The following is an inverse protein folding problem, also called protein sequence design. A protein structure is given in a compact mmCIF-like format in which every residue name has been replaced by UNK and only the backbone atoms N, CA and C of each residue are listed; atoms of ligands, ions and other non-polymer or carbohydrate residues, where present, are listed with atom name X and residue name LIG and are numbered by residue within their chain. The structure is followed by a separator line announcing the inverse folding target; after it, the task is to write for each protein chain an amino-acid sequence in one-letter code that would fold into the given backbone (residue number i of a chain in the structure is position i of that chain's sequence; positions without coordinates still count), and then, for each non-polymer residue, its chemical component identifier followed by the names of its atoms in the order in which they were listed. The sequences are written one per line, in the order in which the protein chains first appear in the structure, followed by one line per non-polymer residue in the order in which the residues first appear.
data_IF_249436344580
#
_entry.id   IF_249436344580
#
_cell.length_a   1.000
_cell.length_b   1.000
_cell.length_c   1.000
_cell.angle_alpha   90.00
_cell.angle_beta   90.00
_cell.angle_gamma   90.00
#
_symmetry.space_group_name_H-M   'P 1'
#
loop_
_entity.id
_entity.type
_entity.pdbx_description
1 polymer ?
#
# COMPACT_ATOMS: atom_id res chain seq x y z
N UNK A 1 -6.67 -28.55 -1.34
CA UNK A 1 -6.56 -27.23 -2.55
C UNK A 1 -7.57 -27.04 -3.45
N UNK A 2 -7.53 -25.76 -3.81
CA UNK A 2 -8.56 -25.14 -5.22
C UNK A 2 -7.57 -25.96 -6.47
N UNK A 3 -8.95 -26.36 -7.19
CA UNK A 3 -8.16 -26.59 -8.58
C UNK A 3 -6.64 -25.20 -9.23
N UNK A 4 -7.66 -24.26 -8.89
CA UNK A 4 -7.02 -22.69 -9.17
C UNK A 4 -5.21 -22.57 -8.94
N UNK A 5 -5.26 -23.32 -7.57
CA UNK A 5 -3.71 -23.11 -6.71
C UNK A 5 -3.09 -24.09 -7.33
N UNK A 6 -3.65 -25.51 -7.80
CA UNK A 6 -2.93 -26.68 -8.90
C UNK A 6 -2.43 -26.08 -10.06
N UNK A 7 -3.34 -25.53 -10.74
CA UNK A 7 -3.24 -24.55 -12.11
C UNK A 7 -2.01 -23.51 -11.97
N UNK A 8 -2.13 -22.95 -11.23
CA UNK A 8 -0.80 -22.01 -10.87
C UNK A 8 0.25 -22.62 -10.65
N UNK A 9 0.29 -23.72 -9.96
CA UNK A 9 1.83 -24.56 -9.31
C UNK A 9 2.03 -24.70 -10.45
N UNK A 10 1.33 -25.42 -11.55
CA UNK A 10 1.56 -26.14 -12.65
C UNK A 10 2.09 -25.23 -14.02
N UNK A 11 1.75 -24.09 -13.97
CA UNK A 11 2.09 -22.77 -14.96
C UNK A 11 3.66 -22.39 -14.05
N UNK A 12 4.43 -22.57 -13.43
CA UNK A 12 5.29 -23.03 -12.62
C UNK A 12 5.51 -21.02 -11.63
N UNK A 13 4.55 -20.59 -11.37
CA UNK A 13 4.05 -19.70 -10.47
C UNK A 13 4.27 -20.35 -9.13
N UNK A 14 5.63 -19.77 -8.30
CA UNK A 14 6.34 -19.50 -7.29
C UNK A 14 5.27 -18.86 -5.66
N UNK A 15 5.07 -19.11 -4.92
CA UNK A 15 4.27 -18.14 -3.93
C UNK A 15 4.77 -16.35 -4.01
N UNK A 16 5.50 -16.57 -4.65
CA UNK A 16 5.96 -14.66 -4.87
C UNK A 16 5.01 -14.17 -5.96
N UNK A 17 4.92 -15.04 -7.23
CA UNK A 17 4.69 -14.78 -8.28
C UNK A 17 2.95 -15.16 -8.45
N UNK A 18 2.64 -15.56 -7.32
CA UNK A 18 1.10 -15.86 -7.36
C UNK A 18 0.30 -14.86 -6.35
N UNK A 19 0.67 -14.23 -5.63
CA UNK A 19 1.28 -12.98 -4.52
C UNK A 19 0.88 -12.30 -5.87
N UNK A 20 2.23 -11.65 -6.57
CA UNK A 20 1.93 -10.51 -7.69
C UNK A 20 0.74 -10.70 -8.64
N UNK A 21 0.16 -11.91 -9.05
CA UNK A 21 -0.91 -11.88 -10.19
C UNK A 21 -2.42 -11.64 -9.29
N UNK A 22 -2.54 -11.86 -8.52
CA UNK A 22 -3.77 -12.18 -7.61
C UNK A 22 -4.11 -10.60 -7.09
N UNK A 23 -3.58 -9.63 -7.62
CA UNK A 23 -4.04 -7.95 -7.81
C UNK A 23 -5.16 -7.92 -8.26
N UNK A 24 -6.02 -8.79 -8.17
CA UNK A 24 -7.44 -8.03 -8.43
C UNK A 24 -8.61 -8.29 -7.42
N UNK A 25 -9.04 -7.82 -7.03
CA UNK A 25 -10.82 -7.30 -6.41
C UNK A 25 -10.86 -8.64 -5.03
N UNK A 26 -10.14 -9.61 -5.17
CA UNK A 26 -10.26 -10.71 -4.24
C UNK A 26 -9.06 -11.00 -3.37
N UNK A 27 -7.85 -10.19 -2.99
CA UNK A 27 -6.73 -10.65 -2.52
C UNK A 27 -6.50 -10.89 -0.77
N UNK A 28 -7.54 -9.81 -0.17
CA UNK A 28 -7.43 -9.93 1.23
C UNK A 28 -7.94 -11.23 1.76
N UNK A 29 -8.85 -11.66 0.95
CA UNK A 29 -9.53 -13.30 1.43
C UNK A 29 -8.48 -14.46 1.18
N UNK A 30 -7.88 -13.83 0.14
CA UNK A 30 -6.91 -15.19 -0.55
C UNK A 30 -5.44 -15.30 0.24
N UNK A 31 -5.06 -13.66 0.01
CA UNK A 31 -3.74 -13.80 1.25
C UNK A 31 -4.11 -14.42 2.43
N UNK A 32 -5.60 -13.94 3.33
CA UNK A 32 -5.68 -14.73 4.44
C UNK A 32 -5.69 -16.11 4.25
N UNK A 33 -6.65 -16.79 3.62
CA UNK A 33 -6.41 -17.96 3.11
C UNK A 33 -5.09 -19.01 2.79
N UNK A 34 -4.25 -18.42 2.17
CA UNK A 34 -2.36 -19.13 2.23
C UNK A 34 -2.39 -18.60 3.67
N UNK A 35 -2.55 -17.65 4.28
CA UNK A 35 -1.41 -17.68 5.53
C UNK A 35 -2.30 -18.75 7.06
N UNK A 36 -3.48 -19.21 6.18
CA UNK A 36 -4.50 -20.15 7.72
C UNK A 36 -4.30 -21.56 6.61
N UNK A 37 -4.06 -21.95 5.08
CA UNK A 37 -4.42 -23.43 4.70
C UNK A 37 -2.83 -23.48 4.17
N UNK A 38 -1.90 -22.64 3.83
CA UNK A 38 -0.30 -22.94 3.04
C UNK A 38 0.31 -22.24 3.99
N UNK A 39 0.45 -22.08 5.13
CA UNK A 39 1.77 -21.46 5.82
C UNK A 39 3.10 -21.45 5.31
N UNK A 40 3.19 -23.08 4.94
CA UNK A 40 4.30 -23.28 3.97
C UNK A 40 4.98 -22.29 2.81
N UNK A 41 3.71 -22.04 1.87
CA UNK A 41 4.26 -20.96 1.07
C UNK A 41 4.35 -19.52 1.23
N UNK A 42 4.02 -19.76 2.92
CA UNK A 42 4.42 -18.43 3.11
C UNK A 42 5.76 -18.23 3.99
N UNK A 43 6.28 -18.97 5.01
CA UNK A 43 7.55 -19.16 5.28
C UNK A 43 8.80 -19.28 3.86
N UNK A 44 8.23 -19.71 3.26
CA UNK A 44 9.24 -19.88 2.06
C UNK A 44 9.78 -18.49 1.62
N UNK A 45 8.29 -17.86 1.44
CA UNK A 45 8.85 -16.17 0.74
C UNK A 45 9.11 -15.36 1.87
N UNK A 46 9.59 -15.52 2.73
CA UNK A 46 10.03 -15.13 4.29
C UNK A 46 11.74 -15.55 4.66
N UNK A 47 11.75 -16.26 3.75
CA UNK A 47 13.31 -16.95 4.10
C UNK A 47 14.26 -16.80 2.60
N UNK A 48 15.54 -16.61 2.87
CA UNK A 48 16.08 -16.34 1.78
C UNK A 48 17.10 -17.71 1.52
N UNK A 49 17.35 -17.79 0.32
CA UNK A 49 18.28 -18.87 -0.38
C UNK A 49 18.71 -20.21 0.41
N UNK A 50 19.21 -18.99 2.15
CA UNK A 50 20.17 -19.93 2.53
C UNK A 50 19.45 -20.31 4.51
N UNK A 51 17.72 -20.53 3.96
CA UNK A 51 16.73 -20.46 5.28
C UNK A 51 16.79 -19.09 6.00
N UNK A 52 17.44 -18.34 6.19
CA UNK A 52 17.23 -17.14 6.84
C UNK A 52 15.98 -16.59 6.97
N UNK A 53 15.53 -16.04 7.81
CA UNK A 53 14.08 -15.11 7.84
C UNK A 53 15.16 -13.56 7.36
N UNK A 54 14.63 -13.16 6.02
CA UNK A 54 14.87 -11.89 5.84
C UNK A 54 13.70 -11.43 6.94
N UNK A 55 14.70 -10.22 7.34
CA UNK A 55 14.50 -9.29 8.14
C UNK A 55 13.08 -8.68 7.30
N UNK A 56 11.85 -8.98 7.70
CA UNK A 56 10.41 -8.13 7.00
C UNK A 56 10.52 -7.10 6.87
N UNK A 57 10.61 -6.21 6.05
CA UNK A 57 10.28 -4.79 5.58
C UNK A 57 8.91 -3.83 6.57
N UNK A 58 8.70 -4.94 7.13
CA UNK A 58 7.04 -5.10 8.06
C UNK A 58 7.15 -4.54 9.38
N UNK A 59 9.01 -4.74 10.11
CA UNK A 59 9.37 -4.61 11.09
C UNK A 59 9.57 -3.19 10.45
N UNK A 60 9.09 -1.67 10.46
CA UNK A 60 9.40 -0.70 11.05
C UNK A 60 10.37 -0.09 12.25
N UNK A 61 10.35 -1.73 13.08
CA UNK A 61 11.46 -1.38 13.92
C UNK A 61 12.55 -0.97 13.72
N UNK A 62 12.96 -0.64 12.82
CA UNK A 62 14.03 0.46 12.56
C UNK A 62 14.41 1.68 12.49
N UNK A 63 12.91 1.74 12.75
CA UNK A 63 13.02 3.52 12.70
C UNK A 63 13.12 4.24 14.30
N UNK A 64 13.96 5.20 14.28
CA UNK A 64 14.28 5.85 16.18
C UNK A 64 13.49 7.45 15.91
N UNK A 65 13.72 7.81 16.91
CA UNK A 65 13.46 9.48 17.18
C UNK A 65 14.11 9.87 16.72
N UNK A 66 15.33 9.77 16.06
CA UNK A 66 15.53 10.42 14.89
C UNK A 66 15.42 10.60 13.41
N UNK A 67 14.65 9.70 13.24
CA UNK A 67 13.89 9.21 11.72
C UNK A 67 12.73 10.25 11.40
N UNK A 68 12.75 11.02 12.59
CA UNK A 68 11.07 11.62 13.07
C UNK A 68 11.69 12.74 11.35
N UNK A 69 13.01 13.25 11.39
CA UNK A 69 13.48 14.20 10.25
C UNK A 69 12.70 14.10 8.95
N UNK A 70 12.86 12.93 8.81
CA UNK A 70 12.25 12.29 7.35
C UNK A 70 10.43 12.39 7.01
N UNK A 71 9.95 12.59 8.12
CA UNK A 71 8.18 12.77 7.69
C UNK A 71 8.22 13.85 7.38
N UNK A 72 7.33 13.38 6.13
CA UNK A 72 6.41 14.89 5.55
C UNK A 72 5.70 13.97 5.71
N UNK A 73 4.56 15.68 6.17
CA UNK A 73 2.77 15.59 6.06
C UNK A 73 2.36 16.77 5.23
N UNK A 74 1.11 16.44 4.80
CA UNK A 74 0.56 17.38 4.24
C UNK A 74 -0.37 18.17 5.11
N UNK A 75 -1.59 18.53 5.79
CA UNK A 75 -2.97 18.75 5.38
C UNK A 75 -3.98 18.36 4.85
N UNK A 76 -5.10 17.34 4.91
CA UNK A 76 -6.28 17.87 4.01
C UNK A 76 -6.55 19.12 3.10
N UNK A 77 -6.88 20.02 3.23
CA UNK A 77 -7.44 21.31 2.71
C UNK A 77 -6.28 21.43 1.58
N UNK A 78 -4.88 21.23 2.28
CA UNK A 78 -3.73 21.77 1.65
C UNK A 78 -3.52 20.77 0.23
N UNK A 79 -3.81 19.58 0.64
CA UNK A 79 -3.93 18.30 -0.64
C UNK A 79 -5.49 18.81 -1.22
N UNK A 80 -6.43 19.16 -0.85
CA UNK A 80 -7.59 19.52 -1.60
C UNK A 80 -7.41 21.02 -2.74
N UNK A 81 -6.45 21.61 -1.72
CA UNK A 81 -6.23 22.73 -2.84
C UNK A 81 -5.26 22.63 -4.05
N UNK A 82 -4.62 21.69 -3.75
CA UNK A 82 -3.66 20.73 -5.45
C UNK A 82 -4.26 20.17 -5.99
N UNK A 83 -5.51 19.74 -5.39
CA UNK A 83 -6.60 18.83 -6.82
C UNK A 83 -7.27 19.65 -7.10
N UNK A 84 -7.74 20.61 -6.38
CA UNK A 84 -8.59 22.26 -7.56
C UNK A 84 -7.88 22.75 -8.69
N UNK A 85 -6.86 23.17 -7.95
CA UNK A 85 -5.91 23.97 -8.99
C UNK A 85 -5.22 23.15 -9.82
N UNK A 86 -5.51 21.79 -10.17
CA UNK A 86 -5.11 21.40 -10.91
C UNK A 86 -3.88 20.54 -11.38
N UNK A 87 -3.05 20.81 -10.25
CA UNK A 87 -1.86 19.95 -9.71
C UNK A 87 -1.75 18.33 -10.48
N UNK A 88 -2.73 17.91 -10.30
CA UNK A 88 -2.81 16.45 -10.40
C UNK A 88 -1.81 15.68 -9.18
N UNK A 89 -1.74 15.64 -8.48
CA UNK A 89 -0.69 14.96 -7.09
C UNK A 89 -0.92 13.63 -7.73
N UNK A 90 0.12 12.41 -7.42
CA UNK A 90 0.26 11.65 -6.76
C UNK A 90 -0.21 10.78 -6.28
N UNK A 91 -1.34 10.63 -5.64
CA UNK A 91 -2.04 10.18 -4.66
C UNK A 91 -2.02 8.42 -4.80
N UNK A 92 -1.32 7.52 -3.64
CA UNK A 92 -1.68 6.55 -3.08
C UNK A 92 -1.94 6.24 -1.62
N UNK A 93 -3.72 5.46 -1.94
CA UNK A 93 -4.63 4.87 -1.37
C UNK A 93 -3.50 3.54 -0.52
N UNK A 94 -3.61 3.20 0.67
CA UNK A 94 -3.18 1.94 0.90
C UNK A 94 -4.25 1.44 1.86
N UNK A 95 -5.51 1.71 1.85
CA UNK A 95 -6.02 1.01 2.47
C UNK A 95 -6.60 -0.63 1.68
N UNK A 96 -7.40 -1.12 2.41
CA UNK A 96 -8.31 -1.97 1.50
C UNK A 96 -9.25 -1.61 0.27
N UNK A 97 -9.30 -2.71 -0.76
CA UNK A 97 -9.75 -2.54 -2.05
C UNK A 97 -11.10 -2.10 -1.64
N UNK A 98 -11.99 -2.49 -0.44
CA UNK A 98 -13.40 -2.26 -0.33
C UNK A 98 -13.87 -0.67 0.40
N UNK A 99 -12.89 -0.61 1.59
CA UNK A 99 -12.88 0.91 1.58
C UNK A 99 -12.51 2.21 0.90
N UNK A 100 -11.66 1.67 -0.16
CA UNK A 100 -11.34 2.70 -1.09
C UNK A 100 -12.25 2.71 -2.20
N UNK A 101 -13.12 1.58 -2.52
CA UNK A 101 -14.09 1.74 -3.70
C UNK A 101 -15.22 2.52 -2.85
N UNK A 102 -15.84 2.55 -2.07
CA UNK A 102 -16.67 3.24 -0.95
C UNK A 102 -16.56 4.43 -0.67
N UNK A 103 -15.03 4.66 -0.37
CA UNK A 103 -14.90 6.86 -0.06
C UNK A 103 -12.90 6.60 -0.41
N UNK A 104 -12.88 7.26 -1.21
CA UNK A 104 -11.59 7.66 -1.77
C UNK A 104 -11.59 9.26 -2.12
N UNK A 105 -9.85 9.61 -1.72
CA UNK A 105 -10.34 11.15 -2.53
C UNK A 105 -9.91 10.69 -4.14
N UNK A 106 -10.39 11.91 -4.66
CA UNK A 106 -10.53 11.71 -6.21
C UNK A 106 -9.21 11.82 -6.77
N UNK A 107 -9.02 10.91 -7.54
CA UNK A 107 -7.75 10.71 -9.00
C UNK A 107 -6.61 10.35 -7.81
N UNK A 108 -6.98 9.74 -6.85
CA UNK A 108 -6.00 8.19 -6.03
C UNK A 108 -6.51 7.33 -6.53
N UNK A 109 -4.75 6.58 -6.51
CA UNK A 109 -4.76 4.91 -6.81
C UNK A 109 -5.00 4.46 -5.72
N UNK A 110 -5.47 2.62 -5.45
CA UNK A 110 -5.37 1.88 -4.34
C UNK A 110 -4.19 1.24 -4.78
N UNK A 111 -3.15 1.21 -3.38
CA UNK A 111 -2.49 0.10 -3.60
C UNK A 111 -2.34 -0.28 -2.04
N UNK A 112 -3.10 -1.32 -1.77
CA UNK A 112 -3.47 -2.17 -0.10
C UNK A 112 -1.70 -1.79 0.10
N UNK A 113 -1.85 -1.69 1.55
CA UNK A 113 -0.88 -1.79 2.45
C UNK A 113 0.53 -3.14 2.19
N UNK A 114 -0.60 -4.37 2.07
CA UNK A 114 0.19 -5.23 1.83
C UNK A 114 1.01 -5.67 0.67
N UNK A 115 0.51 -4.72 -0.37
CA UNK A 115 0.70 -4.77 -1.48
C UNK A 115 2.24 -3.81 -1.50
N UNK A 116 1.99 -2.81 -1.24
CA UNK A 116 3.21 -2.00 -1.20
C UNK A 116 4.01 -1.99 -0.19
N UNK A 117 4.21 -3.12 0.28
CA UNK A 117 5.23 -3.51 1.53
C UNK A 117 6.34 -4.31 -0.04
N UNK A 118 5.23 -5.21 -0.85
CA UNK A 118 5.83 -6.10 -1.84
C UNK A 118 6.53 -5.24 -2.47
N UNK A 119 5.79 -3.99 -2.90
CA UNK A 119 6.23 -3.31 -4.18
C UNK A 119 7.62 -2.51 -4.17
N UNK A 120 7.72 -2.03 -2.63
CA UNK A 120 9.06 -1.75 -2.33
C UNK A 120 10.25 -2.67 -2.14
N UNK A 121 9.82 -3.78 -2.01
CA UNK A 121 11.10 -4.83 -2.25
C UNK A 121 11.60 -4.99 -4.18
N UNK A 122 10.20 -5.13 -4.31
CA UNK A 122 10.61 -5.25 -6.47
C UNK A 122 10.56 -4.12 -7.17
N UNK A 123 10.75 -2.60 -6.67
CA UNK A 123 10.66 -1.66 -7.63
C UNK A 123 9.40 -0.62 -7.42
N UNK A 124 9.58 0.33 -7.16
CA UNK A 124 8.20 1.19 -6.98
C UNK A 124 7.68 1.63 -7.74
N UNK A 125 6.60 2.13 -8.19
CA UNK A 125 5.75 2.60 -9.41
C UNK A 125 5.94 4.12 -9.86
N UNK A 126 7.29 4.73 -9.16
CA UNK A 126 7.85 5.89 -9.27
C UNK A 126 9.12 5.98 -8.89
N UNK A 127 9.41 7.32 -9.85
CA UNK A 127 10.95 7.47 -9.43
C UNK A 127 11.29 8.44 -8.78
N UNK A 128 12.17 8.59 -8.28
CA UNK A 128 12.52 9.38 -6.99
C UNK A 128 12.57 10.96 -6.67
N UNK A 129 12.14 11.62 -8.19
CA UNK A 129 11.70 12.70 -8.17
C UNK A 129 10.31 12.96 -8.06
N UNK A 130 9.41 11.70 -8.11
CA UNK A 130 7.89 12.51 -7.92
C UNK A 130 7.45 12.77 -6.54
N UNK A 131 6.43 13.40 -6.36
CA UNK A 131 6.07 13.69 -4.78
C UNK A 131 5.02 12.81 -4.70
N UNK A 132 4.59 11.66 -4.08
CA UNK A 132 3.94 10.86 -3.88
C UNK A 132 2.99 11.15 -2.55
N UNK A 133 2.10 11.04 -2.36
CA UNK A 133 0.95 11.67 -1.29
C UNK A 133 0.71 10.20 -0.86
N UNK A 134 0.40 9.65 0.00
CA UNK A 134 0.37 8.25 0.60
C UNK A 134 -0.75 8.65 1.69
N UNK A 135 -1.91 7.90 1.62
CA UNK A 135 -3.27 8.16 2.75
C UNK A 135 -3.56 6.65 2.96
N UNK A 136 -3.81 7.11 4.52
CA UNK A 136 -3.90 5.56 5.08
C UNK A 136 -5.89 5.77 5.76
N UNK A 137 -5.81 5.02 6.89
CA UNK A 137 -6.74 5.42 7.74
C UNK A 137 -6.82 7.00 8.82
N UNK A 138 -5.78 6.62 9.24
CA UNK A 138 -5.63 7.58 10.65
C UNK A 138 -4.15 8.69 10.29
N UNK A 139 -3.78 8.57 9.15
CA UNK A 139 -2.05 8.49 8.81
C UNK A 139 -1.03 8.22 9.69
N UNK A 140 -1.36 7.32 10.51
CA UNK A 140 -0.07 6.48 11.89
C UNK A 140 0.86 5.62 10.41
N UNK A 141 0.15 4.65 9.76
CA UNK A 141 0.79 3.90 9.39
C UNK A 141 1.35 4.65 7.78
N UNK A 142 0.67 5.90 7.21
CA UNK A 142 1.02 6.47 5.90
C UNK A 142 2.49 7.27 6.80
N UNK A 143 2.57 7.40 7.48
CA UNK A 143 3.82 8.67 8.55
C UNK A 143 5.04 7.79 8.58
N UNK A 144 5.28 6.62 8.58
CA UNK A 144 5.87 5.65 8.92
C UNK A 144 6.80 5.27 7.54
N UNK A 145 5.49 5.06 6.48
CA UNK A 145 5.98 4.75 5.11
C UNK A 145 6.91 6.10 4.69
N UNK A 146 6.40 7.14 5.25
CA UNK A 146 6.92 8.61 4.85
C UNK A 146 8.49 8.48 5.30
N UNK A 147 8.85 8.41 6.22
CA UNK A 147 10.09 8.36 6.99
C UNK A 147 10.38 7.09 6.72
N UNK A 148 10.36 6.38 6.50
CA UNK A 148 11.24 4.76 6.06
C UNK A 148 11.70 5.43 4.22
N UNK A 149 10.84 5.31 3.24
CA UNK A 149 11.07 5.95 1.89
C UNK A 149 12.17 7.17 2.13
N UNK A 150 11.28 8.17 2.82
CA UNK A 150 12.17 9.21 2.81
C UNK A 150 13.92 9.19 3.11
N UNK A 151 14.16 8.61 4.02
CA UNK A 151 15.50 8.11 4.37
C UNK A 151 16.29 7.19 3.13
N UNK A 152 15.57 6.85 2.56
CA UNK A 152 16.14 6.04 1.40
C UNK A 152 16.05 7.21 0.20
N UNK A 153 15.86 8.23 0.66
CA UNK A 153 16.24 9.28 -1.43
C UNK A 153 14.57 9.44 -2.05
N UNK A 154 13.32 8.86 -1.18
CA UNK A 154 12.27 9.07 -2.16
C UNK A 154 11.63 10.14 -1.49
N UNK A 155 10.57 10.49 -2.64
CA UNK A 155 10.04 11.73 -1.94
C UNK A 155 8.54 11.47 -1.52
N UNK A 156 8.20 11.04 -0.13
CA UNK A 156 6.53 10.84 0.15
C UNK A 156 5.83 11.33 1.06
N UNK A 157 5.10 11.98 1.18
CA UNK A 157 4.49 12.73 1.95
C UNK A 157 2.99 12.07 2.58
N UNK A 158 2.77 11.89 3.88
CA UNK A 158 1.34 11.21 4.56
C UNK A 158 0.90 12.60 4.42
N UNK A 159 -0.31 11.88 4.48
CA UNK A 159 -1.88 12.65 4.54
C UNK A 159 -2.19 12.93 6.05
N UNK A 160 -1.73 13.76 6.84
CA UNK A 160 -2.03 14.15 8.12
C UNK A 160 -3.66 13.46 8.60
N UNK A 161 -3.52 12.68 9.30
CA UNK A 161 -4.97 12.37 9.79
C UNK A 161 -5.88 11.51 8.96
N UNK A 162 -4.90 10.96 8.11
CA UNK A 162 -5.66 10.04 6.84
C UNK A 162 -7.11 10.35 6.38
N UNK A 163 -7.47 9.31 5.60
CA UNK A 163 -8.84 9.67 4.98
C UNK A 163 -10.18 10.00 6.34
N UNK A 164 -9.67 9.58 7.57
CA UNK A 164 -10.65 10.23 8.55
C UNK A 164 -10.84 11.69 9.01
N UNK A 165 -9.34 12.19 8.53
CA UNK A 165 -9.26 14.50 9.13
C UNK A 165 -9.88 14.71 7.59
N UNK A 166 -9.37 14.03 6.53
CA UNK A 166 -10.06 14.38 5.27
C UNK A 166 -11.73 14.80 5.41
N UNK A 167 -12.27 13.71 6.08
CA UNK A 167 -13.65 13.57 5.98
C UNK A 167 -14.44 14.79 6.88
N UNK A 168 -13.75 14.13 8.40
CA UNK A 168 -13.94 15.23 9.16
C UNK A 168 -13.84 16.58 8.74
N UNK A 169 -12.69 17.13 8.03
CA UNK A 169 -13.00 18.26 7.18
C UNK A 169 -13.69 18.87 5.73
N UNK A 170 -14.92 17.62 6.08
CA UNK A 170 -16.35 17.41 5.08
C UNK A 170 -15.31 18.21 3.70
N UNK A 171 -14.44 17.34 3.21
CA UNK A 171 -13.83 17.48 1.95
C UNK A 171 -14.07 16.31 1.02
N UNK A 172 -14.83 16.64 -0.36
CA UNK A 172 -15.19 15.65 -1.10
C UNK A 172 -14.45 14.49 -1.46
N UNK A 173 -15.62 13.12 -1.22
CA UNK A 173 -15.20 11.87 -1.17
C UNK A 173 -16.00 11.37 -2.63
N UNK A 174 -14.92 10.54 -3.47
CA UNK A 174 -15.34 10.31 -4.54
C UNK A 174 -15.66 8.30 -4.52
N UNK A 175 -16.33 7.82 -4.80
CA UNK A 175 -17.21 6.09 -4.95
C UNK A 175 -17.07 5.80 -6.42
N UNK A 176 -15.96 4.69 -6.34
CA UNK A 176 -15.77 4.08 -7.58
C UNK A 176 -17.30 2.79 -7.57
N UNK A 177 -18.12 3.37 -7.84
CA UNK A 177 -19.65 2.31 -8.21
C UNK A 177 -19.51 1.86 -9.49
N UNK A 178 -19.04 0.27 -9.41
CA UNK A 178 -19.49 -0.09 -10.30
C UNK A 178 -20.65 -0.19 -10.75
N UNK A 179 -21.01 -0.08 -12.12
CA UNK A 179 -21.70 0.30 -12.72
C UNK A 179 -22.28 -1.27 -13.27
N UNK A 180 -23.05 -2.04 -12.89
CA UNK A 180 -23.67 -3.39 -13.34
C UNK A 180 -24.42 -3.02 -14.61
N UNK A 181 -23.60 -3.44 -15.89
CA UNK A 181 -24.03 -3.28 -17.09
C UNK A 181 -24.70 -4.94 -17.47
#
# INVERSE_FOLDING_TARGET
MRKEDERLEKEGFTGKKIATFIVCDRMESYVSYIRKYRPDIFETVNKDENGVEKESIYTYDGLNEEDEKFLKTIEPEELYSKITNGENPYIIDTRGSMAFKNNNIKGSINITDTFFDEIIENGLPFNKETEVIMVCVDGKKTSKYSKFLNKKGLNVVSLKGGIMAWREKGLPIARNVMKLR
#
